data_IF_360418639948
#
_entry.id   IF_360418639948
#
_cell.length_a   1.000
_cell.length_b   1.000
_cell.length_c   1.000
_cell.angle_alpha   90.00
_cell.angle_beta   90.00
_cell.angle_gamma   90.00
#
_symmetry.space_group_name_H-M   'P 1'
#
loop_
_entity.id
_entity.type
_entity.pdbx_description
1 polymer ?
#
# COMPACT_ATOMS: atom_id res chain seq x y z
N UNK A 1 72.43 -17.47 -4.28
CA UNK A 1 71.09 -17.63 -3.96
C UNK A 1 70.87 -16.97 -5.12
N UNK A 2 69.86 -17.89 -5.74
CA UNK A 2 69.37 -16.97 -7.05
C UNK A 2 67.93 -16.38 -7.06
N UNK A 3 68.24 -15.20 -7.20
CA UNK A 3 67.19 -13.92 -7.09
C UNK A 3 65.84 -14.88 -7.94
N UNK A 4 64.78 -15.08 -7.56
CA UNK A 4 63.52 -15.35 -7.63
C UNK A 4 62.92 -14.04 -8.04
N UNK A 5 62.99 -13.96 -9.25
CA UNK A 5 62.31 -12.68 -10.04
C UNK A 5 60.64 -12.97 -10.30
N UNK A 6 59.55 -12.23 -9.22
CA UNK A 6 58.59 -12.79 -9.57
C UNK A 6 57.58 -11.81 -11.17
N UNK A 7 57.54 -12.92 -12.27
CA UNK A 7 56.75 -12.05 -13.08
C UNK A 7 55.02 -11.99 -13.14
N UNK A 8 54.94 -11.13 -12.63
CA UNK A 8 53.15 -11.11 -12.53
C UNK A 8 52.90 -10.55 -14.26
N UNK A 9 52.33 -11.71 -14.75
CA UNK A 9 51.59 -11.44 -15.93
C UNK A 9 50.29 -10.53 -15.80
N UNK A 10 50.28 -9.25 -16.21
CA UNK A 10 49.30 -8.80 -16.85
C UNK A 10 47.88 -9.30 -17.70
N UNK A 11 47.33 -10.39 -17.19
CA UNK A 11 46.21 -10.73 -17.46
C UNK A 11 45.33 -9.96 -16.56
N UNK A 12 45.48 -8.53 -17.07
CA UNK A 12 44.09 -7.95 -16.97
C UNK A 12 42.84 -8.04 -18.51
N UNK A 13 42.22 -8.86 -18.19
CA UNK A 13 40.91 -9.08 -19.00
C UNK A 13 40.90 -7.33 -19.93
N UNK A 14 40.88 -7.28 -20.93
CA UNK A 14 41.10 -6.22 -22.13
C UNK A 14 38.97 -5.97 -21.71
N UNK A 15 39.18 -4.76 -21.64
CA UNK A 15 38.06 -3.90 -20.99
C UNK A 15 36.60 -4.68 -22.03
N UNK A 16 35.86 -5.01 -21.66
CA UNK A 16 34.92 -5.75 -22.67
C UNK A 16 34.43 -4.69 -23.56
N UNK A 17 34.66 -5.43 -24.93
CA UNK A 17 34.53 -4.02 -26.05
C UNK A 17 32.99 -3.72 -25.95
N UNK A 18 32.75 -2.55 -26.45
CA UNK A 18 31.60 -2.11 -26.27
C UNK A 18 30.79 -2.54 -27.00
N UNK A 19 29.95 -3.25 -26.86
CA UNK A 19 28.88 -4.53 -27.34
C UNK A 19 28.18 -3.27 -28.76
N UNK A 20 28.08 -3.86 -30.05
CA UNK A 20 28.00 -3.44 -30.85
C UNK A 20 26.15 -2.76 -30.96
N UNK A 21 26.12 -1.61 -31.04
CA UNK A 21 25.28 -0.72 -30.02
C UNK A 21 24.22 -1.16 -30.71
N UNK A 22 23.37 -1.77 -29.82
CA UNK A 22 22.19 -2.53 -29.39
C UNK A 22 21.33 -1.60 -30.36
N UNK A 23 20.46 -2.72 -31.35
CA UNK A 23 19.16 -1.58 -31.63
C UNK A 23 18.74 -0.52 -30.99
N UNK A 24 18.57 0.77 -31.30
CA UNK A 24 17.75 1.10 -29.90
C UNK A 24 16.37 0.95 -30.01
N UNK A 25 15.42 1.39 -28.72
CA UNK A 25 13.96 0.82 -29.14
C UNK A 25 13.16 1.60 -29.78
N UNK A 26 13.62 3.17 -30.15
CA UNK A 26 12.83 3.71 -31.36
C UNK A 26 12.86 3.46 -33.18
N UNK A 27 13.79 2.70 -32.64
CA UNK A 27 14.13 2.12 -34.29
C UNK A 27 13.84 0.41 -34.46
N UNK A 28 12.73 0.07 -33.04
CA UNK A 28 12.14 -1.35 -33.58
C UNK A 28 10.90 -1.57 -34.32
N UNK A 29 10.39 -2.13 -35.00
CA UNK A 29 9.19 -1.47 -35.49
C UNK A 29 8.17 -1.37 -34.80
N UNK A 30 6.81 -0.75 -35.21
CA UNK A 30 5.75 -0.22 -34.39
C UNK A 30 5.23 -1.75 -33.79
N UNK A 31 4.77 -2.66 -34.67
CA UNK A 31 4.68 -3.65 -33.56
C UNK A 31 5.49 -4.58 -32.66
N UNK A 32 6.48 -4.32 -32.59
CA UNK A 32 7.10 -4.79 -31.65
C UNK A 32 7.41 -3.73 -30.70
N UNK A 33 7.04 -2.75 -30.75
CA UNK A 33 7.32 -1.77 -29.46
C UNK A 33 5.98 -2.04 -29.10
N UNK A 34 4.85 -2.53 -29.53
CA UNK A 34 3.49 -2.23 -29.13
C UNK A 34 3.05 -3.76 -28.12
N UNK A 35 3.88 -4.63 -28.96
CA UNK A 35 4.02 -5.81 -27.75
C UNK A 35 4.90 -5.52 -26.26
N UNK A 36 6.12 -4.67 -26.79
CA UNK A 36 6.85 -4.35 -25.26
C UNK A 36 6.00 -3.48 -24.97
N UNK A 37 5.13 -2.44 -24.84
CA UNK A 37 4.32 -1.84 -24.00
C UNK A 37 3.20 -2.31 -23.28
N UNK A 38 2.84 -3.63 -24.20
CA UNK A 38 1.43 -4.55 -23.80
C UNK A 38 2.30 -5.47 -22.55
N UNK A 39 3.05 -6.34 -22.85
CA UNK A 39 4.17 -6.52 -21.63
C UNK A 39 4.37 -5.67 -20.24
N UNK A 40 4.89 -4.54 -21.08
CA UNK A 40 5.51 -3.70 -19.18
C UNK A 40 4.38 -2.70 -18.83
N UNK A 41 3.45 -2.62 -19.67
CA UNK A 41 2.51 -1.63 -19.28
C UNK A 41 0.68 -2.32 -18.39
N UNK A 42 0.42 -3.29 -19.16
CA UNK A 42 -0.65 -4.37 -18.98
C UNK A 42 -0.37 -4.93 -17.30
N UNK A 43 -0.88 -4.87 -16.18
CA UNK A 43 -0.57 -5.56 -14.65
C UNK A 43 -1.80 -6.23 -14.33
N UNK A 44 -1.35 -7.13 -13.70
CA UNK A 44 -3.08 -7.88 -13.02
C UNK A 44 -3.80 -6.40 -12.69
N UNK A 45 -5.37 -6.94 -12.54
CA UNK A 45 -5.96 -6.38 -11.76
C UNK A 45 -5.47 -6.48 -9.85
N UNK A 46 -5.31 -4.88 -9.41
CA UNK A 46 -5.35 -4.61 -8.11
C UNK A 46 -5.20 -5.41 -7.04
N UNK A 47 -6.33 -5.79 -6.71
CA UNK A 47 -6.75 -6.69 -5.73
C UNK A 47 -6.06 -8.22 -6.10
N UNK A 48 -5.57 -8.72 -7.57
CA UNK A 48 -4.66 -10.06 -7.71
C UNK A 48 -3.11 -9.52 -7.22
N UNK A 49 -2.29 -8.48 -7.12
CA UNK A 49 -1.15 -8.24 -6.83
C UNK A 49 -1.02 -8.74 -5.74
N UNK A 50 -0.15 -9.67 -5.11
CA UNK A 50 0.84 -10.35 -4.45
C UNK A 50 1.50 -9.55 -3.69
N UNK A 51 1.98 -9.36 -2.37
CA UNK A 51 2.89 -9.00 -1.84
C UNK A 51 4.74 -9.37 -2.35
N UNK A 52 5.17 -8.50 -2.66
CA UNK A 52 6.77 -9.19 -3.00
C UNK A 52 7.66 -9.97 -1.89
N UNK A 53 8.43 -10.89 -2.62
CA UNK A 53 8.94 -11.63 -1.40
C UNK A 53 9.70 -10.69 -0.30
N UNK A 54 10.19 -9.56 -0.76
CA UNK A 54 10.97 -8.74 0.71
C UNK A 54 10.08 -7.45 1.01
N UNK A 55 8.77 -7.63 1.08
CA UNK A 55 7.77 -7.03 1.70
C UNK A 55 7.46 -7.46 2.91
N UNK A 56 7.58 -6.32 4.42
CA UNK A 56 7.44 -6.65 5.64
C UNK A 56 5.88 -7.43 5.62
N UNK A 57 5.20 -7.28 4.94
CA UNK A 57 3.41 -7.51 4.48
C UNK A 57 3.43 -9.15 4.11
N UNK A 58 4.45 -9.44 3.59
CA UNK A 58 4.68 -11.08 2.70
C UNK A 58 4.78 -12.14 4.10
N UNK A 59 3.60 -13.15 4.16
CA UNK A 59 4.07 -14.25 5.54
C UNK A 59 5.02 -14.93 4.74
N UNK A 60 5.60 -14.89 5.65
CA UNK A 60 6.63 -16.53 5.60
C UNK A 60 6.22 -17.39 6.58
N UNK A 61 5.28 -17.50 7.62
CA UNK A 61 4.80 -17.90 8.76
C UNK A 61 3.63 -18.66 7.96
N UNK A 62 3.51 -19.70 8.28
CA UNK A 62 2.42 -20.87 7.60
C UNK A 62 1.08 -20.50 8.69
N UNK A 63 1.40 -19.52 9.80
CA UNK A 63 0.26 -19.54 10.88
C UNK A 63 -0.15 -17.80 10.57
N UNK A 64 0.93 -16.87 9.87
CA UNK A 64 0.81 -15.66 10.04
C UNK A 64 -0.45 -15.13 8.50
N UNK A 65 -1.40 -14.64 8.36
CA UNK A 65 -2.04 -14.47 7.30
C UNK A 65 -1.52 -12.69 6.10
N UNK A 66 -1.60 -12.96 5.76
CA UNK A 66 -0.92 -11.77 4.76
C UNK A 66 -1.77 -11.22 3.49
N UNK A 67 -2.28 -9.87 4.41
CA UNK A 67 -2.98 -9.46 4.46
C UNK A 67 -2.93 -8.89 2.51
N UNK A 68 -4.34 -8.30 2.29
CA UNK A 68 -3.92 -8.20 0.75
C UNK A 68 -3.29 -6.59 0.32
N UNK A 69 -2.51 -6.76 -0.46
CA UNK A 69 -1.62 -5.43 -0.54
C UNK A 69 -2.17 -4.06 -1.39
N UNK A 70 -3.78 -4.52 -1.77
CA UNK A 70 -4.67 -3.23 -2.04
C UNK A 70 -5.07 -2.90 -0.73
N UNK A 71 -5.50 -3.23 -0.35
CA UNK A 71 -6.09 -2.95 1.27
C UNK A 71 -5.11 -2.06 2.66
N UNK A 72 -3.65 -2.32 2.09
CA UNK A 72 -3.15 -2.06 3.25
C UNK A 72 -2.77 -0.43 3.02
N UNK A 73 -3.84 0.56 2.17
CA UNK A 73 -3.76 1.41 1.38
C UNK A 73 -4.64 2.70 2.04
N UNK A 74 -4.41 4.02 2.43
CA UNK A 74 -5.39 5.01 2.48
C UNK A 74 -5.19 5.92 1.51
N UNK A 75 -6.39 6.71 1.25
CA UNK A 75 -6.84 7.70 -0.03
C UNK A 75 -7.07 8.75 0.87
N UNK A 76 -6.55 9.69 0.90
CA UNK A 76 -7.42 10.91 1.17
C UNK A 76 -7.45 11.51 0.00
N UNK A 77 -8.51 12.51 0.13
CA UNK A 77 -9.20 13.19 -1.14
C UNK A 77 -8.96 14.52 -0.46
N UNK A 78 -7.92 15.42 -1.35
CA UNK A 78 -8.16 16.95 -1.13
C UNK A 78 -9.13 17.47 -2.12
N UNK A 79 -9.83 18.44 -1.65
CA UNK A 79 -10.94 18.72 -2.40
C UNK A 79 -10.18 20.68 -2.93
N UNK A 80 -9.18 20.87 -2.57
CA UNK A 80 -8.76 22.43 -3.03
C UNK A 80 -7.31 22.44 -2.93
N UNK A 81 -6.75 21.86 -4.19
CA UNK A 81 -7.35 21.47 -5.70
C UNK A 81 -8.26 19.70 -5.20
N UNK A 82 -9.13 19.28 -6.54
CA UNK A 82 -9.22 17.84 -6.22
C UNK A 82 -7.99 17.47 -6.09
N UNK A 83 -7.39 16.52 -5.55
CA UNK A 83 -6.44 15.38 -5.48
C UNK A 83 -6.38 14.71 -4.93
N UNK A 84 -5.81 12.88 -5.35
CA UNK A 84 -5.86 11.87 -4.70
C UNK A 84 -4.29 11.96 -3.90
N UNK A 85 -4.40 11.57 -2.40
CA UNK A 85 -3.37 11.69 -2.00
C UNK A 85 -3.34 10.20 -1.13
N UNK A 86 -1.97 9.13 -1.34
CA UNK A 86 -2.27 7.86 -1.26
C UNK A 86 -1.34 7.90 0.00
N UNK A 87 -1.63 7.04 1.11
CA UNK A 87 -0.66 6.77 1.92
C UNK A 87 -0.33 5.00 1.72
N UNK A 88 0.25 4.56 1.78
CA UNK A 88 0.73 2.80 1.83
C UNK A 88 1.50 2.40 2.53
N UNK A 89 0.83 1.31 3.37
CA UNK A 89 1.79 0.85 4.37
C UNK A 89 2.96 -0.40 3.42
N UNK A 90 3.10 -0.92 2.26
CA UNK A 90 3.66 -1.25 1.54
C UNK A 90 3.32 -0.70 0.00
N UNK A 91 4.35 -1.21 -0.64
CA UNK A 91 4.71 -0.35 -2.23
C UNK A 91 4.05 -1.38 -3.01
N UNK A 92 3.50 -2.72 -2.77
CA UNK A 92 3.39 -3.60 -3.63
C UNK A 92 2.36 -3.46 -4.49
N UNK A 93 1.54 -2.97 -3.92
CA UNK A 93 -0.32 -2.61 -4.82
C UNK A 93 0.21 -1.14 -5.96
N UNK A 94 1.36 -0.90 -6.08
CA UNK A 94 1.83 0.43 -7.00
C UNK A 94 1.86 0.19 -8.36
N UNK A 95 1.07 0.48 -9.35
CA UNK A 95 1.36 0.21 -10.77
C UNK A 95 2.87 0.76 -10.62
N UNK A 96 3.81 -0.30 -11.39
CA UNK A 96 5.09 0.02 -11.45
C UNK A 96 5.61 0.57 -12.57
N UNK A 97 4.42 0.08 -13.94
CA UNK A 97 4.67 0.36 -15.59
C UNK A 97 4.44 1.99 -15.68
N UNK A 98 3.91 3.25 -14.54
CA UNK A 98 3.86 4.44 -14.95
C UNK A 98 4.60 5.02 -15.14
N UNK A 99 5.82 4.61 -14.99
CA UNK A 99 7.25 5.20 -15.29
C UNK A 99 7.60 5.38 -16.76
N UNK A 100 7.26 4.33 -17.41
CA UNK A 100 7.46 4.32 -18.47
C UNK A 100 6.55 5.52 -19.84
N UNK A 101 5.56 5.73 -19.40
CA UNK A 101 4.79 6.54 -19.36
C UNK A 101 5.40 8.20 -19.88
N UNK A 102 6.13 8.11 -18.44
CA UNK A 102 7.44 9.75 -18.21
C UNK A 102 8.30 9.53 -18.84
N UNK A 103 9.00 8.49 -19.55
CA UNK A 103 10.16 8.16 -20.13
C UNK A 103 10.95 8.85 -21.65
N UNK A 104 9.92 9.44 -22.63
CA UNK A 104 9.82 10.56 -23.69
C UNK A 104 8.22 10.56 -24.01
N UNK A 105 7.92 12.01 -24.86
CA UNK A 105 6.85 12.20 -25.26
C UNK A 105 6.08 11.52 -26.38
N UNK A 106 7.19 10.74 -27.15
CA UNK A 106 6.84 10.17 -28.20
C UNK A 106 6.34 8.37 -28.00
N UNK A 107 6.99 7.85 -27.06
CA UNK A 107 7.10 6.54 -25.28
C UNK A 107 5.53 6.98 -24.92
N UNK A 108 5.15 8.28 -25.01
CA UNK A 108 4.18 8.62 -23.73
C UNK A 108 2.93 8.63 -25.05
N UNK A 109 3.32 8.50 -26.16
CA UNK A 109 1.83 9.19 -26.86
C UNK A 109 1.62 7.76 -27.57
N UNK A 110 2.58 6.79 -27.65
CA UNK A 110 2.43 5.03 -28.33
C UNK A 110 1.98 4.43 -27.14
N UNK A 111 2.22 4.81 -25.57
CA UNK A 111 2.14 3.46 -25.06
C UNK A 111 0.99 4.09 -23.70
N UNK A 112 0.58 4.88 -23.41
CA UNK A 112 -1.11 5.66 -23.19
C UNK A 112 -2.23 5.20 -23.37
N UNK A 113 -2.27 4.99 -24.75
CA UNK A 113 -3.50 3.97 -25.18
C UNK A 113 -3.81 2.60 -24.86
N UNK A 114 -2.31 2.07 -24.90
CA UNK A 114 -2.37 0.32 -24.26
C UNK A 114 -2.79 0.49 -22.60
N UNK A 115 -2.41 1.26 -22.55
CA UNK A 115 -2.36 1.42 -20.33
C UNK A 115 -3.64 1.76 -20.09
N UNK A 116 -4.26 2.96 -20.86
CA UNK A 116 -5.71 2.99 -20.47
C UNK A 116 -6.34 2.50 -20.75
N UNK A 117 -6.29 1.55 -21.96
CA UNK A 117 -7.21 0.87 -22.41
C UNK A 117 -7.67 -0.73 -22.20
N UNK A 118 -5.83 -1.22 -21.22
CA UNK A 118 -5.72 -2.98 -21.75
C UNK A 118 -6.03 -3.23 -19.95
N UNK A 119 -5.72 -1.71 -19.09
CA UNK A 119 -5.77 -2.00 -17.40
C UNK A 119 -7.12 -1.77 -16.91
N UNK A 120 -7.52 -2.88 -15.82
CA UNK A 120 -8.57 -2.76 -15.09
C UNK A 120 -8.35 -1.62 -13.92
N UNK A 121 -8.77 -0.81 -13.66
CA UNK A 121 -8.91 0.91 -12.55
C UNK A 121 -9.57 0.44 -11.50
N UNK A 122 -9.04 0.08 -10.47
CA UNK A 122 -9.16 -0.24 -9.19
C UNK A 122 -9.40 1.01 -8.38
N UNK A 123 -10.46 1.31 -7.83
CA UNK A 123 -10.62 2.30 -6.70
C UNK A 123 -11.38 1.68 -5.18
N UNK A 124 -10.99 2.51 -4.43
CA UNK A 124 -11.83 1.83 -3.39
C UNK A 124 -12.90 2.11 -2.78
N UNK A 125 -13.17 3.73 -3.83
CA UNK A 125 -14.61 4.56 -3.30
C UNK A 125 -14.95 4.95 -4.91
N UNK A 126 -16.44 5.28 -4.52
CA UNK A 126 -17.27 6.06 -6.09
C UNK A 126 -16.32 7.50 -5.88
N UNK A 127 -16.51 7.71 -4.92
CA UNK A 127 -15.37 9.07 -4.55
C UNK A 127 -14.41 9.58 -5.10
N UNK A 128 -13.23 8.22 -4.88
CA UNK A 128 -12.32 8.08 -5.59
C UNK A 128 -12.23 8.30 -7.12
N UNK A 129 -13.19 7.23 -7.55
CA UNK A 129 -13.34 8.01 -9.15
C UNK A 129 -13.47 8.95 -9.97
N UNK A 130 -14.63 9.41 -9.28
CA UNK A 130 -14.69 10.62 -9.09
C UNK A 130 -13.47 11.74 -9.52
N UNK A 131 -13.01 11.82 -8.45
CA UNK A 131 -12.01 12.60 -8.76
C UNK A 131 -10.58 12.26 -9.26
N UNK A 132 -10.88 11.05 -9.55
CA UNK A 132 -9.46 10.66 -10.73
C UNK A 132 -9.79 10.62 -11.79
N UNK A 133 -11.34 10.47 -12.48
CA UNK A 133 -11.85 10.38 -13.83
C UNK A 133 -12.03 12.26 -14.40
N UNK A 134 -12.61 12.99 -13.13
CA UNK A 134 -13.23 14.42 -13.42
C UNK A 134 -12.04 15.41 -13.07
N UNK A 135 -11.08 14.91 -12.56
CA UNK A 135 -10.23 16.18 -12.17
C UNK A 135 -8.74 15.66 -12.50
N UNK A 136 -7.96 14.80 -12.08
CA UNK A 136 -7.04 14.07 -12.16
C UNK A 136 -6.84 13.62 -13.58
N UNK A 137 -7.85 12.97 -14.54
CA UNK A 137 -7.31 12.60 -15.90
C UNK A 137 -7.52 13.20 -16.92
N UNK A 138 -6.34 13.30 -17.52
CA UNK A 138 -6.68 14.33 -18.91
C UNK A 138 -7.61 13.92 -19.40
N UNK A 139 -8.75 14.59 -20.49
CA UNK A 139 -9.78 14.63 -20.67
C UNK A 139 -9.29 13.68 -21.91
N UNK A 140 -8.12 13.93 -23.04
CA UNK A 140 -8.07 12.81 -24.05
C UNK A 140 -7.95 11.55 -23.85
N UNK A 141 -7.32 11.04 -22.41
CA UNK A 141 -7.61 9.39 -21.93
C UNK A 141 -8.85 9.26 -21.36
N UNK A 142 -9.72 9.86 -21.07
CA UNK A 142 -11.04 9.29 -20.92
C UNK A 142 -11.68 8.37 -21.60
N UNK A 143 -11.65 8.92 -22.62
CA UNK A 143 -12.49 7.49 -23.80
C UNK A 143 -11.27 6.62 -23.49
N UNK A 144 -10.19 6.14 -22.95
CA UNK A 144 -9.38 4.95 -23.39
C UNK A 144 -9.70 3.92 -22.52
N UNK A 145 -10.01 4.45 -21.02
CA UNK A 145 -10.28 3.86 -19.83
C UNK A 145 -11.58 3.27 -19.70
N UNK A 146 -10.90 1.54 -20.09
CA UNK A 146 -12.06 0.50 -20.75
C UNK A 146 -13.10 -0.26 -19.63
N UNK A 147 -11.94 -0.80 -18.17
CA UNK A 147 -12.34 -1.41 -17.13
C UNK A 147 -12.77 -0.67 -15.80
N UNK A 148 -13.37 -0.43 -14.84
CA UNK A 148 -13.50 0.33 -14.04
C UNK A 148 -13.45 -1.20 -12.75
N UNK A 149 -13.06 -1.01 -11.59
CA UNK A 149 -13.87 -1.78 -10.62
C UNK A 149 -13.45 -1.07 -8.84
N UNK A 150 -14.68 -1.06 -8.39
CA UNK A 150 -14.64 -0.08 -7.39
C UNK A 150 -15.38 -1.10 -6.32
N UNK A 151 -14.00 -1.56 -5.46
CA UNK A 151 -13.89 -2.80 -4.57
C UNK A 151 -14.19 -1.48 -3.56
N UNK A 152 -14.89 -1.37 -2.95
CA UNK A 152 -15.88 -0.89 -1.92
C UNK A 152 -16.18 -1.70 -0.68
N UNK A 153 -15.15 -1.22 0.70
CA UNK A 153 -15.39 -2.31 1.49
C UNK A 153 -16.88 -1.88 2.39
N UNK A 154 -17.80 -0.34 1.66
CA UNK A 154 -18.68 -0.21 2.71
C UNK A 154 -19.65 0.50 1.56
N UNK A 155 -20.80 -0.56 2.09
CA UNK A 155 -22.16 -0.23 1.38
C UNK A 155 -22.68 1.21 1.13
N UNK A 156 -22.04 2.19 1.64
CA UNK A 156 -22.38 3.50 1.65
C UNK A 156 -21.58 4.06 0.77
N UNK A 157 -20.41 3.50 0.36
CA UNK A 157 -19.24 3.98 -0.39
C UNK A 157 -18.22 5.09 0.38
N UNK A 158 -18.40 5.12 1.43
CA UNK A 158 -17.32 5.41 2.46
C UNK A 158 -17.10 4.41 3.39
N UNK A 159 -15.65 4.40 3.05
CA UNK A 159 -15.05 3.46 3.66
C UNK A 159 -13.91 3.94 4.16
N UNK A 160 -13.77 3.15 5.29
CA UNK A 160 -12.43 3.79 6.51
C UNK A 160 -10.96 4.22 5.76
N UNK A 161 -10.75 3.25 5.02
CA UNK A 161 -9.49 3.30 3.86
C UNK A 161 -9.48 5.00 3.01
N UNK A 162 -10.94 5.51 3.61
CA UNK A 162 -10.91 6.88 2.02
C UNK A 162 -11.39 7.68 3.36
N UNK A 163 -10.54 8.88 3.17
CA UNK A 163 -11.16 9.92 4.19
C UNK A 163 -10.67 11.40 3.30
N UNK A 164 -11.42 12.50 3.67
CA UNK A 164 -11.39 13.84 3.07
C UNK A 164 -10.14 14.70 4.04
N UNK A 165 -9.45 15.08 3.67
CA UNK A 165 -8.87 16.31 3.60
C UNK A 165 -9.20 17.05 5.30
N UNK A 166 -10.16 17.51 4.82
CA UNK A 166 -11.26 18.10 6.12
C UNK A 166 -11.73 17.85 6.98
N UNK A 167 -11.97 16.38 7.13
CA UNK A 167 -13.16 15.51 7.81
C UNK A 167 -12.26 15.81 9.05
N UNK A 168 -13.26 15.55 10.38
CA UNK A 168 -12.96 14.81 11.83
C UNK A 168 -12.63 12.97 11.17
N UNK A 169 -11.64 12.28 11.76
CA UNK A 169 -11.57 10.95 11.63
C UNK A 169 -13.22 10.52 11.76
N UNK A 170 -13.69 10.43 11.95
CA UNK A 170 -15.21 10.40 12.12
C UNK A 170 -16.17 10.39 11.78
N UNK A 171 -15.58 11.64 10.41
CA UNK A 171 -16.90 11.99 9.31
C UNK A 171 -16.34 10.93 7.99
N UNK A 172 -17.69 10.13 8.15
CA UNK A 172 -17.27 9.67 6.62
C UNK A 172 -17.56 10.31 5.29
N UNK A 173 -17.22 9.79 4.33
CA UNK A 173 -16.88 10.84 3.48
C UNK A 173 -18.37 10.58 2.03
N UNK A 174 -19.23 11.05 2.51
CA UNK A 174 -20.51 10.82 1.61
C UNK A 174 -20.20 10.83 0.23
N UNK A 175 -20.28 9.63 0.01
CA UNK A 175 -20.65 9.72 -2.32
C UNK A 175 -21.36 10.59 -2.73
N UNK A 176 -20.74 11.56 -3.47
CA UNK A 176 -22.36 12.17 -3.96
C UNK A 176 -22.54 11.18 -5.67
N UNK A 177 -23.36 9.99 -5.89
CA UNK A 177 -23.90 9.37 -6.29
C UNK A 177 -24.10 9.91 -7.50
N UNK A 178 -25.55 10.93 -7.45
CA UNK A 178 -25.45 11.78 -8.51
C UNK A 178 -24.12 11.96 -9.56
N UNK A 179 -23.44 12.11 -9.24
CA UNK A 179 -21.77 12.95 -9.52
C UNK A 179 -21.35 11.53 -10.11
N UNK A 180 -21.50 10.41 -9.31
CA UNK A 180 -20.19 9.03 -9.75
C UNK A 180 -20.96 8.48 -10.63
N UNK A 181 -22.36 8.78 -11.22
CA UNK A 181 -22.78 8.03 -12.35
C UNK A 181 -22.66 8.88 -13.63
N UNK A 182 -22.74 9.93 -12.85
CA UNK A 182 -22.61 11.04 -14.19
C UNK A 182 -21.37 10.91 -14.80
N UNK A 183 -20.45 10.38 -13.97
CA UNK A 183 -18.84 10.60 -14.52
C UNK A 183 -18.67 9.33 -15.33
N UNK A 184 -19.49 7.90 -14.23
CA UNK A 184 -19.19 6.71 -15.17
C UNK A 184 -20.09 6.99 -16.84
N UNK A 185 -21.28 7.64 -17.20
CA UNK A 185 -21.70 7.82 -18.39
C UNK A 185 -21.12 8.58 -19.13
N UNK A 186 -20.02 9.33 -19.18
CA UNK A 186 -19.20 10.52 -19.70
C UNK A 186 -17.53 9.67 -20.33
N UNK A 187 -17.74 8.38 -19.33
CA UNK A 187 -16.39 7.53 -19.87
C UNK A 187 -17.00 6.90 -21.32
N UNK A 188 -16.93 7.12 -22.23
CA UNK A 188 -17.62 6.59 -23.37
C UNK A 188 -16.72 4.94 -24.46
N UNK A 189 -15.95 5.21 -23.32
CA UNK A 189 -14.66 4.08 -24.04
C UNK A 189 -15.16 2.93 -22.67
N UNK A 190 -15.68 3.56 -21.87
CA UNK A 190 -15.69 2.45 -20.07
C UNK A 190 -16.45 0.67 -21.06
N UNK A 191 -16.67 -0.21 -20.65
CA UNK A 191 -16.82 -1.49 -21.65
C UNK A 191 -17.10 -2.44 -20.19
N UNK A 192 -16.49 -2.59 -19.21
CA UNK A 192 -16.74 -3.14 -18.17
C UNK A 192 -16.85 -2.37 -16.71
N UNK A 193 -17.95 -2.26 -16.10
CA UNK A 193 -17.82 -1.43 -14.48
C UNK A 193 -18.08 -2.55 -13.50
N UNK A 194 -17.33 -2.80 -12.60
CA UNK A 194 -17.15 -3.83 -11.51
C UNK A 194 -17.57 -2.77 -10.15
N UNK A 195 -18.55 -3.42 -9.41
CA UNK A 195 -18.79 -2.93 -8.27
C UNK A 195 -19.75 -3.75 -7.26
N UNK A 196 -19.92 -2.83 -6.32
CA UNK A 196 -20.76 -3.89 -5.18
C UNK A 196 -22.38 -3.66 -5.46
N UNK A 197 -23.37 -4.55 -5.24
CA UNK A 197 -24.32 -4.52 -5.11
C UNK A 197 -25.58 -3.13 -4.35
N UNK A 198 -24.48 -2.94 -3.10
CA UNK A 198 -24.70 -1.71 -2.15
C UNK A 198 -24.94 -0.59 -3.20
N UNK A 199 -24.17 -0.30 -4.24
CA UNK A 199 -23.80 0.70 -4.88
C UNK A 199 -25.32 1.05 -5.89
N UNK A 200 -25.48 -0.19 -6.28
CA UNK A 200 -26.54 -0.04 -7.07
C UNK A 200 -27.77 0.06 -6.23
N UNK A 201 -27.96 -0.18 -5.05
CA UNK A 201 -29.40 -0.29 -4.30
C UNK A 201 -29.89 1.14 -3.70
N UNK A 202 -28.74 1.99 -3.38
CA UNK A 202 -28.69 3.20 -2.50
C UNK A 202 -28.87 3.81 -3.60
N UNK A 203 -29.55 3.81 -5.02
CA UNK A 203 -29.62 4.41 -5.98
C UNK A 203 -29.84 4.03 -7.44
N UNK A 204 -30.85 3.28 -7.22
CA UNK A 204 -31.47 2.45 -8.56
C UNK A 204 -31.88 3.26 -9.71
N UNK A 205 -32.12 4.05 -9.46
CA UNK A 205 -33.28 4.59 -10.39
C UNK A 205 -32.19 5.24 -11.26
N UNK A 206 -30.69 6.16 -10.74
CA UNK A 206 -29.90 6.65 -10.98
C UNK A 206 -29.43 5.39 -12.11
N UNK A 207 -28.98 4.59 -11.30
CA UNK A 207 -27.96 3.23 -12.32
C UNK A 207 -28.73 2.65 -13.11
N UNK A 208 -30.13 2.33 -13.18
CA UNK A 208 -31.04 2.34 -14.12
C UNK A 208 -30.81 3.21 -15.17
N UNK A 209 -31.00 4.63 -14.77
CA UNK A 209 -30.83 5.63 -16.17
C UNK A 209 -29.49 5.36 -16.65
N UNK A 210 -28.78 5.58 -16.43
CA UNK A 210 -27.18 5.18 -16.22
C UNK A 210 -26.74 3.97 -17.40
N UNK A 211 -27.22 2.65 -17.04
CA UNK A 211 -27.37 1.78 -17.54
C UNK A 211 -27.90 1.80 -18.70
N UNK A 212 -29.35 2.16 -19.22
CA UNK A 212 -30.18 2.39 -20.16
C UNK A 212 -29.68 3.63 -21.46
N UNK A 213 -28.24 4.80 -21.00
CA UNK A 213 -27.70 5.16 -21.57
C UNK A 213 -26.23 4.60 -22.03
N UNK A 214 -25.86 4.20 -21.33
CA UNK A 214 -24.50 3.10 -21.58
C UNK A 214 -24.37 1.82 -22.13
N UNK A 215 -25.09 1.64 -23.42
CA UNK A 215 -25.74 0.48 -24.06
C UNK A 215 -24.54 -0.87 -24.46
N UNK A 216 -23.25 -0.62 -24.06
CA UNK A 216 -22.25 -1.07 -24.09
C UNK A 216 -21.56 -1.42 -22.92
N UNK A 217 -21.95 -1.34 -22.02
CA UNK A 217 -21.18 -1.20 -20.46
C UNK A 217 -22.02 -2.12 -19.94
N UNK A 218 -21.07 -3.48 -19.71
CA UNK A 218 -20.95 -4.60 -18.77
C UNK A 218 -21.09 -4.61 -17.57
N UNK A 219 -21.85 -4.38 -16.62
CA UNK A 219 -21.80 -4.51 -15.23
C UNK A 219 -21.11 -5.79 -14.90
N UNK A 220 -20.65 -5.97 -13.96
CA UNK A 220 -19.95 -6.94 -12.63
C UNK A 220 -20.32 -7.22 -11.62
N UNK A 221 -21.48 -7.78 -11.21
CA UNK A 221 -21.55 -7.18 -9.56
C UNK A 221 -20.29 -8.61 -8.99
N UNK A 222 -19.71 -7.63 -7.63
CA UNK A 222 -18.63 -8.08 -6.74
C UNK A 222 -19.46 -7.58 -5.46
N UNK A 223 -19.04 -9.04 -4.62
CA UNK A 223 -19.21 -8.26 -3.44
C UNK A 223 -17.81 -8.38 -2.42
N UNK A 224 -16.74 -8.04 -1.75
CA UNK A 224 -16.01 -7.77 -0.86
C UNK A 224 -16.59 -7.96 0.49
N UNK A 225 -16.29 -8.79 0.96
CA UNK A 225 -16.80 -8.50 2.64
C UNK A 225 -15.49 -9.30 3.43
N UNK A 226 -15.70 -8.60 4.55
CA UNK A 226 -14.49 -9.77 5.44
C UNK A 226 -14.76 -10.36 6.48
N UNK A 227 -14.31 -11.33 6.73
CA UNK A 227 -14.01 -12.72 7.68
C UNK A 227 -13.38 -12.68 9.09
N UNK A 228 -14.31 -11.51 10.12
CA UNK A 228 -13.37 -11.51 11.08
C UNK A 228 -13.10 -12.65 12.23
N UNK A 229 -12.24 -13.22 12.91
CA UNK A 229 -12.31 -14.10 13.85
C UNK A 229 -13.31 -14.13 15.43
N UNK A 230 -12.95 -12.82 15.01
CA UNK A 230 -13.94 -12.84 16.91
C UNK A 230 -15.57 -11.45 16.92
N UNK A 231 -15.54 -11.46 16.37
CA UNK A 231 -17.31 -10.05 16.40
C UNK A 231 -18.80 -10.80 15.34
N UNK A 232 -19.59 -10.46 16.17
CA UNK A 232 -20.32 -10.30 15.19
C UNK A 232 -20.27 -8.72 14.88
N UNK A 233 -20.32 -8.56 13.41
CA UNK A 233 -20.06 -7.16 13.36
C UNK A 233 -18.97 -5.95 13.70
N UNK A 234 -18.00 -5.77 12.94
CA UNK A 234 -17.79 -4.79 11.96
C UNK A 234 -18.31 -4.80 10.66
N UNK A 235 -18.86 -3.50 11.06
CA UNK A 235 -19.79 -3.23 9.71
C UNK A 235 -18.56 -2.73 8.51
N UNK A 236 -17.85 -2.53 8.85
CA UNK A 236 -16.28 -1.74 8.07
C UNK A 236 -15.20 -2.31 8.39
N UNK A 237 -14.50 -2.09 7.02
CA UNK A 237 -12.96 -3.24 7.15
C UNK A 237 -11.98 -2.07 7.98
N UNK A 238 -10.63 -3.03 8.37
CA UNK A 238 -9.90 -2.22 9.39
C UNK A 238 -9.38 -1.15 8.43
N UNK A 239 -8.68 -0.24 8.99
CA UNK A 239 -8.31 0.88 8.39
C UNK A 239 -6.72 0.41 8.10
N UNK A 240 -5.83 1.76 7.19
CA UNK A 240 -4.88 0.74 7.56
C UNK A 240 -4.03 0.83 8.67
N UNK A 241 -4.10 2.07 9.52
CA UNK A 241 -4.00 2.43 10.99
C UNK A 241 -4.06 0.89 11.67
N UNK A 242 -4.68 0.02 11.74
CA UNK A 242 -5.13 -0.90 12.15
C UNK A 242 -5.06 -2.34 11.57
N UNK A 243 -3.30 -2.43 11.10
CA UNK A 243 -2.63 -3.13 10.59
C UNK A 243 -2.71 -4.39 10.79
N UNK A 244 -2.68 -4.95 12.65
CA UNK A 244 -3.18 -6.13 12.98
C UNK A 244 -4.33 -7.08 12.87
N UNK A 245 -5.38 -6.29 12.57
CA UNK A 245 -6.48 -7.15 12.12
C UNK A 245 -6.79 -7.61 10.84
N UNK A 246 -6.36 -6.69 9.99
CA UNK A 246 -6.13 -7.82 8.44
C UNK A 246 -4.91 -8.76 8.74
N UNK A 247 -4.43 -8.81 9.71
CA UNK A 247 -3.58 -10.33 9.89
C UNK A 247 -4.39 -11.16 10.36
N UNK A 248 -5.72 -10.86 10.83
CA UNK A 248 -6.96 -11.82 11.59
C UNK A 248 -8.20 -11.50 10.91
N UNK A 249 -8.05 -11.34 9.37
CA UNK A 249 -9.43 -11.21 8.40
C UNK A 249 -9.30 -11.94 7.18
N UNK A 250 -9.76 -12.96 6.80
CA UNK A 250 -10.05 -13.39 5.26
C UNK A 250 -11.08 -12.37 4.82
N UNK A 251 -10.27 -12.12 3.72
CA UNK A 251 -11.93 -11.08 2.35
C UNK A 251 -12.13 -12.30 1.34
N UNK A 252 -13.34 -12.46 1.23
CA UNK A 252 -13.78 -12.85 0.74
C UNK A 252 -14.38 -12.22 -0.44
N UNK A 253 -14.15 -12.44 -1.72
CA UNK A 253 -14.71 -11.57 -3.12
C UNK A 253 -15.77 -12.71 -3.62
N UNK A 254 -16.87 -12.32 -3.34
CA UNK A 254 -17.94 -13.07 -4.10
C UNK A 254 -18.51 -12.17 -5.29
N UNK A 255 -18.36 -13.36 -6.62
CA UNK A 255 -19.16 -12.77 -8.05
C UNK A 255 -20.77 -13.20 -8.13
N UNK A 256 -21.40 -12.23 -8.22
CA UNK A 256 -22.36 -12.64 -8.58
C UNK A 256 -22.88 -12.28 -9.97
N UNK A 257 -22.34 -12.68 -11.20
CA UNK A 257 -22.26 -12.44 -12.62
C UNK A 257 -22.26 -11.28 -13.21
N UNK A 258 -22.23 -11.55 -14.48
CA UNK A 258 -22.10 -10.48 -15.41
C UNK A 258 -23.66 -9.75 -16.17
N UNK A 259 -24.18 -8.83 -16.21
CA UNK A 259 -25.31 -8.27 -16.36
C UNK A 259 -24.97 -7.13 -17.31
N UNK A 260 -25.34 -7.51 -18.72
CA UNK A 260 -25.36 -6.33 -20.11
C UNK A 260 -26.84 -6.30 -20.47
N UNK A 261 -27.17 -5.14 -20.67
CA UNK A 261 -28.32 -4.85 -21.69
C UNK A 261 -28.59 -5.71 -22.86
N UNK A 262 -29.10 -6.73 -23.11
CA UNK A 262 -29.50 -7.28 -24.30
C UNK A 262 -30.18 -6.57 -25.46
N UNK A 263 -29.62 -5.53 -26.06
CA UNK A 263 -30.82 -4.57 -27.33
C UNK A 263 -32.22 -5.49 -27.29
N UNK A 264 -32.89 -4.36 -26.61
CA UNK A 264 -34.56 -4.25 -27.30
C UNK A 264 -34.50 -3.75 -28.34
N UNK A 265 -34.73 -4.33 -29.45
CA UNK A 265 -35.07 -3.64 -30.64
C UNK A 265 -36.51 -2.33 -30.22
N UNK A 266 -37.55 -2.63 -29.45
CA UNK A 266 -38.10 -1.13 -29.43
C UNK A 266 -38.45 -1.24 -27.83
N UNK A 267 -37.93 -0.61 -26.80
CA UNK A 267 -38.20 0.18 -25.22
C UNK A 267 -38.50 1.58 -25.87
N UNK A 268 -39.54 1.86 -25.70
CA UNK A 268 -39.75 3.45 -25.43
C UNK A 268 -39.24 4.14 -24.33
N UNK A 269 -38.26 5.45 -24.63
CA UNK A 269 -37.88 5.86 -23.44
C UNK A 269 -38.56 6.78 -22.17
N UNK A 270 -39.93 6.23 -22.04
CA UNK A 270 -40.84 6.37 -21.09
C UNK A 270 -40.32 6.98 -19.60
N UNK A 271 -40.71 7.56 -18.69
CA UNK A 271 -40.17 7.51 -17.18
C UNK A 271 -40.52 6.56 -16.93
N UNK A 272 -41.97 6.21 -17.21
CA UNK A 272 -43.06 5.45 -16.43
C UNK A 272 -41.28 3.71 -16.39
N UNK A 273 -40.93 3.70 -17.80
CA UNK A 273 -40.42 2.73 -17.33
C UNK A 273 -39.07 2.44 -16.14
N UNK A 274 -39.09 3.69 -15.79
CA UNK A 274 -37.55 3.56 -15.44
C UNK A 274 -37.58 3.24 -13.56
N UNK A 275 -38.79 3.16 -13.47
CA UNK A 275 -39.60 2.92 -11.87
C UNK A 275 -39.51 1.39 -11.75
N UNK A 276 -39.37 0.48 -12.69
CA UNK A 276 -39.85 -0.71 -13.01
C UNK A 276 -38.34 -1.08 -12.74
N UNK A 277 -37.64 -0.83 -14.01
CA UNK A 277 -36.24 -1.41 -14.06
C UNK A 277 -35.75 -1.25 -12.70
N UNK A 278 -35.56 -0.15 -12.16
CA UNK A 278 -34.93 0.31 -10.80
C UNK A 278 -35.56 -0.35 -9.96
N UNK A 279 -36.69 -1.40 -9.95
CA UNK A 279 -37.32 -2.27 -8.99
C UNK A 279 -36.46 -3.59 -9.33
N UNK A 280 -36.58 -4.27 -10.83
CA UNK A 280 -35.81 -5.36 -11.13
C UNK A 280 -34.65 -4.91 -10.48
N UNK A 281 -33.28 -3.86 -10.87
CA UNK A 281 -32.51 -3.73 -10.22
C UNK A 281 -31.72 -3.86 -8.22
N UNK A 282 -32.90 -3.32 -7.50
CA UNK A 282 -33.38 -3.56 -6.32
C UNK A 282 -33.61 -5.02 -5.92
N UNK A 283 -34.38 -5.57 -6.43
CA UNK A 283 -34.45 -7.26 -6.35
C UNK A 283 -33.43 -8.29 -6.75
N UNK A 284 -32.14 -7.60 -7.81
CA UNK A 284 -30.87 -8.24 -7.75
C UNK A 284 -29.99 -7.99 -7.00
N UNK A 285 -30.09 -6.86 -6.81
CA UNK A 285 -28.93 -6.27 -5.22
C UNK A 285 -29.68 -7.29 -4.03
N UNK A 286 -30.94 -7.15 -4.13
CA UNK A 286 -31.07 -8.54 -2.52
C UNK A 286 -30.80 -9.54 -2.57
N UNK A 287 -31.40 -10.38 -3.65
CA UNK A 287 -30.99 -11.73 -4.02
C UNK A 287 -28.88 -11.56 -3.86
N UNK A 288 -28.31 -10.69 -4.21
CA UNK A 288 -26.92 -10.90 -4.20
C UNK A 288 -26.52 -10.55 -2.53
N UNK A 289 -26.95 -9.94 -1.65
CA UNK A 289 -27.23 -10.05 -0.16
C UNK A 289 -27.09 -10.94 0.40
N UNK A 290 -28.78 -11.72 -0.26
CA UNK A 290 -28.98 -13.00 0.45
C UNK A 290 -27.75 -14.08 -0.06
N UNK A 291 -27.35 -14.48 -1.07
CA UNK A 291 -26.52 -14.76 -1.48
C UNK A 291 -25.15 -14.61 -0.53
N UNK A 292 -24.49 -13.41 -0.52
CA UNK A 292 -23.24 -13.17 0.71
C UNK A 292 -23.66 -13.74 1.66
N UNK A 293 -24.93 -13.44 2.20
CA UNK A 293 -25.23 -14.00 3.81
C UNK A 293 -25.14 -15.88 3.69
N UNK A 294 -25.50 -16.58 2.69
CA UNK A 294 -25.35 -17.40 2.61
C UNK A 294 -23.84 -18.30 2.93
N UNK A 295 -23.24 -17.38 1.73
CA UNK A 295 -21.94 -18.45 1.08
C UNK A 295 -21.07 -17.36 3.00
N UNK A 296 -21.37 -16.68 3.47
CA UNK A 296 -20.85 -16.56 4.73
C UNK A 296 -21.13 -17.04 5.56
N UNK A 297 -22.14 -17.37 5.79
CA UNK A 297 -22.63 -18.61 7.15
C UNK A 297 -22.04 -20.27 6.30
N UNK A 298 -21.91 -20.45 5.39
CA UNK A 298 -21.08 -21.59 5.01
C UNK A 298 -19.72 -21.74 5.59
N UNK A 299 -19.04 -20.54 4.63
CA UNK A 299 -17.63 -20.73 4.91
C UNK A 299 -17.75 -20.89 6.29
N UNK A 300 -18.16 -19.80 7.31
CA UNK A 300 -18.06 -20.14 8.90
C UNK A 300 -18.07 -21.19 9.70
N UNK A 301 -19.16 -21.90 8.82
CA UNK A 301 -19.88 -23.43 9.10
C UNK A 301 -18.43 -24.96 8.97
N UNK A 302 -18.13 -24.68 7.74
CA UNK A 302 -17.22 -25.75 7.11
C UNK A 302 -15.76 -25.25 7.07
N UNK A 303 -15.18 -24.29 6.91
CA UNK A 303 -13.72 -23.71 6.92
C UNK A 303 -13.14 -22.78 8.12
N UNK A 304 -14.30 -22.62 9.04
CA UNK A 304 -13.48 -21.71 10.18
C UNK A 304 -14.08 -22.37 11.30
N UNK A 305 -13.20 -23.48 12.03
CA UNK A 305 -13.71 -24.38 13.38
C UNK A 305 -13.66 -23.58 14.33
N UNK A 306 -15.31 -23.39 14.68
CA UNK A 306 -15.43 -23.12 16.21
C UNK A 306 -14.65 -23.53 17.18
N UNK A 307 -14.08 -24.33 17.00
CA UNK A 307 -12.86 -25.14 18.16
C UNK A 307 -11.96 -23.57 18.98
N UNK A 308 -12.67 -22.74 19.51
CA UNK A 308 -12.17 -21.85 20.30
C UNK A 308 -11.60 -22.59 21.50
N UNK A 309 -9.63 -22.71 21.91
CA UNK A 309 -8.93 -22.43 22.45
C UNK A 309 -8.88 -21.77 23.33
N UNK A 310 -9.42 -20.88 24.39
CA UNK A 310 -8.98 -20.52 24.85
C UNK A 310 -7.91 -20.81 25.70
N UNK A 311 -6.55 -20.47 25.43
CA UNK A 311 -5.36 -20.48 25.89
C UNK A 311 -5.38 -19.90 27.56
N UNK A 312 -5.87 -21.01 28.25
CA UNK A 312 -5.71 -20.43 29.89
C UNK A 312 -5.06 -19.13 30.03
N UNK A 313 -5.61 -17.80 30.65
CA UNK A 313 -4.59 -16.70 30.61
C UNK A 313 -3.52 -17.48 31.57
N UNK A 314 -2.17 -17.93 31.09
CA UNK A 314 -1.22 -17.56 32.11
C UNK A 314 -1.65 -17.23 34.04
N UNK A 315 -1.53 -17.90 34.62
CA UNK A 315 -1.73 -17.52 36.12
C UNK A 315 -0.60 -16.25 36.35
N UNK A 316 0.09 -16.05 35.83
CA UNK A 316 1.26 -15.08 36.00
C UNK A 316 1.32 -13.75 35.16
N UNK A 317 0.20 -13.96 33.96
CA UNK A 317 -0.51 -12.57 33.22
C UNK A 317 -0.95 -11.17 33.93
N UNK A 318 0.25 -10.81 34.29
CA UNK A 318 -0.29 -9.37 35.24
C UNK A 318 -1.14 -8.37 34.03
N UNK A 319 -1.83 -7.38 34.70
CA UNK A 319 -2.94 -6.93 33.68
C UNK A 319 -2.00 -5.70 32.97
N UNK A 320 -0.59 -5.51 32.64
CA UNK A 320 -0.39 -4.46 31.73
C UNK A 320 0.60 -4.97 30.68
N UNK A 321 0.59 -6.34 31.77
CA UNK A 321 1.27 -6.87 29.80
C UNK A 321 0.24 -6.85 28.79
N UNK A 322 0.31 -6.16 27.81
CA UNK A 322 -0.41 -6.41 26.72
C UNK A 322 -0.01 -7.50 25.51
N UNK A 323 -0.52 -8.77 26.35
CA UNK A 323 -0.13 -9.79 25.42
C UNK A 323 -0.87 -9.89 24.19
N UNK A 324 -0.05 -9.47 23.14
CA UNK A 324 -0.41 -9.36 21.75
C UNK A 324 -1.36 -11.05 21.73
N UNK A 325 -2.58 -10.98 21.81
CA UNK A 325 -3.43 -12.29 21.17
C UNK A 325 -3.00 -12.86 20.09
N UNK A 326 -1.93 -13.80 19.82
CA UNK A 326 -2.25 -14.83 18.69
C UNK A 326 -3.43 -15.46 18.36
N UNK A 327 -4.10 -14.70 17.35
CA UNK A 327 -5.32 -15.47 17.00
C UNK A 327 -5.15 -16.41 15.60
N UNK A 328 -5.02 -17.78 16.26
CA UNK A 328 -4.85 -19.05 15.49
C UNK A 328 -6.13 -19.19 14.73
N UNK A 329 -6.24 -19.24 13.93
CA UNK A 329 -7.20 -19.97 12.87
C UNK A 329 -6.29 -21.18 12.23
N UNK A 330 -7.44 -22.11 12.74
CA UNK A 330 -6.88 -23.49 12.02
C UNK A 330 -7.99 -23.73 11.10
N UNK A 331 -7.67 -23.77 9.73
CA UNK A 331 -8.60 -24.33 8.99
C UNK A 331 -8.32 -26.14 9.35
N UNK A 332 -9.44 -26.36 9.77
CA UNK A 332 -10.18 -27.71 9.99
C UNK A 332 -9.56 -29.04 9.48
N UNK A 333 -8.46 -29.32 9.62
CA UNK A 333 -7.56 -30.49 9.00
C UNK A 333 -8.79 -31.46 8.10
N UNK A 334 -9.05 -31.57 7.06
CA UNK A 334 -9.92 -32.03 5.90
C UNK A 334 -10.85 -31.05 5.10
N UNK A 335 -11.35 -30.35 5.28
CA UNK A 335 -11.89 -29.29 3.97
C UNK A 335 -10.54 -28.45 3.11
N UNK A 336 -11.16 -28.98 2.10
CA UNK A 336 -10.16 -28.79 1.00
C UNK A 336 -10.34 -27.50 0.16
N UNK A 337 -10.05 -26.27 0.92
CA UNK A 337 -9.45 -25.46 0.37
C UNK A 337 -8.24 -25.93 0.24
N UNK A 338 -7.70 -26.25 -0.99
CA UNK A 338 -6.13 -26.20 -1.13
C UNK A 338 -5.29 -25.13 -1.11
N UNK A 339 -4.47 -25.06 -0.35
CA UNK A 339 -3.80 -23.89 0.65
C UNK A 339 -2.91 -23.35 -0.95
N UNK A 340 -3.09 -23.91 -1.99
CA UNK A 340 -2.53 -23.36 -3.28
C UNK A 340 -4.15 -22.98 -4.00
N UNK A 341 -5.06 -22.59 -3.92
CA UNK A 341 -5.83 -22.18 -4.49
C UNK A 341 -6.89 -20.89 -3.48
N UNK A 342 -6.16 -19.60 -3.87
CA UNK A 342 -7.57 -18.70 -3.73
C UNK A 342 -8.93 -18.72 -3.91
N UNK A 343 -9.35 -19.51 -4.81
CA UNK A 343 -10.95 -19.69 -5.32
C UNK A 343 -11.48 -21.01 -4.88
N UNK A 344 -12.68 -21.26 -4.30
CA UNK A 344 -13.14 -21.85 -4.29
C UNK A 344 -14.64 -22.05 -4.93
N UNK A 345 -15.09 -23.24 -5.72
CA UNK A 345 -16.55 -23.55 -6.12
C UNK A 345 -16.87 -24.34 -5.31
N UNK A 346 -18.92 -23.63 -5.10
CA UNK A 346 -19.52 -23.80 -3.98
C UNK A 346 -20.91 -24.45 -4.48
N UNK A 347 -21.50 -25.24 -4.69
CA UNK A 347 -22.95 -25.10 -5.12
C UNK A 347 -23.34 -25.83 -3.60
N UNK A 348 -24.71 -24.22 -3.82
CA UNK A 348 -25.57 -24.36 -2.90
C UNK A 348 -26.74 -25.41 -2.56
N UNK A 349 -27.25 -25.04 -1.38
CA UNK A 349 -28.34 -26.26 -1.32
C UNK A 349 -29.63 -26.11 -2.47
N UNK A 350 -29.76 -25.05 -2.85
CA UNK A 350 -30.69 -24.44 -3.93
C UNK A 350 -30.36 -24.69 -5.53
N UNK A 351 -29.02 -25.22 -5.44
CA UNK A 351 -28.44 -25.83 -6.74
C UNK A 351 -27.60 -24.74 -7.16
N UNK A 352 -27.76 -23.31 -6.85
CA UNK A 352 -26.41 -22.30 -7.50
C UNK A 352 -25.24 -22.75 -7.24
N UNK A 353 -24.49 -22.64 -8.18
CA UNK A 353 -22.91 -22.56 -8.24
C UNK A 353 -22.56 -21.04 -7.90
N UNK A 354 -21.63 -21.04 -6.80
CA UNK A 354 -20.94 -19.82 -6.04
C UNK A 354 -19.47 -19.67 -6.67
N UNK A 355 -18.83 -19.39 -7.18
CA UNK A 355 -17.46 -18.84 -7.56
C UNK A 355 -17.11 -17.85 -6.30
N UNK A 356 -16.07 -18.16 -5.34
CA UNK A 356 -15.70 -17.72 -4.45
C UNK A 356 -13.99 -16.98 -4.62
N UNK A 357 -13.82 -16.23 -4.39
CA UNK A 357 -12.12 -16.27 -4.12
C UNK A 357 -11.55 -15.35 -2.60
N UNK A 358 -10.83 -16.31 -1.94
CA UNK A 358 -10.17 -15.97 -0.75
C UNK A 358 -8.93 -14.95 -0.57
N UNK A 359 -8.94 -13.88 0.21
CA UNK A 359 -7.55 -13.42 0.35
C UNK A 359 -7.39 -13.23 1.37
N UNK A 360 -6.08 -12.69 2.18
CA UNK A 360 -5.55 -13.06 3.54
C UNK A 360 -5.41 -14.46 4.21
N UNK A 361 -5.10 -15.68 2.98
CA UNK A 361 -4.85 -16.49 3.62
C UNK A 361 -3.39 -16.95 3.72
N UNK A 362 -2.92 -17.34 4.70
CA UNK A 362 -1.46 -17.98 5.45
C UNK A 362 -0.93 -18.48 4.03
N UNK A 363 0.35 -18.17 3.69
CA UNK A 363 1.02 -19.31 2.43
C UNK A 363 0.98 -20.90 3.39
N UNK A 364 0.92 -21.58 2.28
CA UNK A 364 0.78 -23.14 2.37
C UNK A 364 1.93 -23.55 2.82
N UNK A 365 2.23 -24.75 3.68
CA UNK A 365 3.07 -24.61 4.01
C UNK A 365 4.58 -25.00 3.26
N UNK A 366 4.25 -25.50 1.78
CA UNK A 366 5.05 -25.35 0.56
C UNK A 366 5.98 -23.92 0.23
N UNK A 367 4.83 -23.18 0.06
CA UNK A 367 5.02 -21.83 -0.10
C UNK A 367 5.86 -21.03 0.55
N UNK A 368 5.23 -21.41 1.96
CA UNK A 368 5.98 -21.06 3.42
C UNK A 368 7.46 -21.42 3.39
N UNK A 369 7.81 -22.62 3.21
CA UNK A 369 9.43 -23.47 2.54
C UNK A 369 10.21 -23.07 1.56
N UNK A 370 9.37 -22.71 0.40
CA UNK A 370 9.97 -22.18 -0.56
C UNK A 370 10.33 -20.46 -0.36
N UNK A 371 9.26 -19.80 0.41
CA UNK A 371 9.69 -18.41 0.21
C UNK A 371 10.83 -18.28 1.68
N UNK A 372 10.90 -18.93 2.37
CA UNK A 372 11.94 -19.03 3.16
C UNK A 372 13.42 -19.51 3.01
N UNK A 373 13.27 -20.39 1.87
CA UNK A 373 14.76 -20.57 0.79
C UNK A 373 14.99 -19.48 0.01
N UNK A 374 14.27 -19.17 -0.59
CA UNK A 374 14.60 -17.56 -1.32
C UNK A 374 14.95 -16.56 -0.23
N UNK A 375 14.52 -16.32 0.45
CA UNK A 375 14.76 -15.53 1.74
C UNK A 375 16.55 -15.25 1.87
N UNK A 376 16.23 -16.92 2.00
CA UNK A 376 18.49 -17.31 3.05
C UNK A 376 19.24 -17.26 1.63
N UNK A 377 18.33 -17.35 0.17
CA UNK A 377 19.55 -17.79 -0.79
C UNK A 377 19.98 -15.85 -1.11
N UNK A 378 18.62 -14.94 -0.93
CA UNK A 378 19.03 -13.86 -1.51
C UNK A 378 19.95 -12.89 -0.07
N UNK A 379 19.75 -13.21 0.91
CA UNK A 379 20.86 -12.72 2.47
C UNK A 379 21.71 -13.36 2.20
N UNK A 380 21.58 -14.82 1.43
CA UNK A 380 23.51 -15.04 1.26
C UNK A 380 24.22 -14.22 0.00
N UNK A 381 23.39 -14.32 -0.78
CA UNK A 381 23.78 -13.38 -1.93
C UNK A 381 24.55 -11.87 -1.48
N UNK A 382 23.58 -11.43 -0.64
CA UNK A 382 23.88 -9.85 -0.49
C UNK A 382 24.89 -9.83 0.71
N UNK A 383 25.01 -10.96 1.37
CA UNK A 383 26.46 -10.72 2.39
C UNK A 383 27.46 -11.34 1.45
N UNK A 384 27.72 -11.79 0.67
CA UNK A 384 28.67 -12.11 -0.24
C UNK A 384 28.96 -10.98 -1.07
N UNK A 385 27.89 -10.25 -1.40
CA UNK A 385 28.37 -8.71 -2.08
C UNK A 385 29.04 -7.53 -1.51
N UNK A 386 27.99 -7.47 -0.14
CA UNK A 386 28.30 -6.12 0.69
C UNK A 386 28.70 -6.57 2.30
N UNK A 387 29.01 -7.86 2.74
CA UNK A 387 29.78 -8.31 4.06
C UNK A 387 28.49 -8.51 5.10
N UNK A 388 27.63 -7.52 4.96
CA UNK A 388 25.97 -7.90 5.98
C UNK A 388 24.77 -7.78 5.12
N UNK A 389 23.75 -8.32 5.65
CA UNK A 389 22.63 -8.07 5.02
C UNK A 389 21.92 -6.51 5.04
N UNK A 390 20.53 -6.25 4.69
CA UNK A 390 20.47 -4.81 4.60
C UNK A 390 19.74 -4.56 6.31
N UNK A 391 18.70 -6.00 6.55
CA UNK A 391 18.21 -5.74 7.58
C UNK A 391 19.19 -5.80 9.22
N UNK A 392 20.30 -6.54 8.35
CA UNK A 392 21.68 -5.69 9.87
C UNK A 392 22.19 -4.79 9.36
N UNK A 393 22.11 -3.93 8.06
CA UNK A 393 22.95 -2.64 8.18
C UNK A 393 21.70 -1.55 8.64
N UNK A 394 20.32 -2.12 8.38
CA UNK A 394 19.27 -0.87 9.32
C UNK A 394 19.45 -1.37 10.80
N UNK A 395 19.48 -2.13 11.28
CA UNK A 395 19.52 -2.54 12.87
C UNK A 395 20.99 -2.15 13.43
N UNK A 396 21.86 -1.76 12.37
CA UNK A 396 23.72 -1.06 12.47
C UNK A 396 23.09 0.22 13.30
N UNK A 397 22.43 0.78 12.05
CA UNK A 397 22.43 2.56 11.79
C UNK A 397 21.49 2.87 12.94
N UNK A 398 20.46 2.31 13.63
CA UNK A 398 20.04 2.21 14.61
C UNK A 398 20.43 2.12 15.77
N UNK A 399 21.06 1.19 15.67
CA UNK A 399 22.11 1.53 17.13
C UNK A 399 23.19 2.28 17.10
N UNK A 400 23.29 2.78 16.35
CA UNK A 400 24.61 3.87 16.12
C UNK A 400 23.58 5.05 16.49
N UNK A 401 22.62 5.36 15.61
CA UNK A 401 21.46 6.52 16.21
C UNK A 401 21.41 6.49 17.64
N UNK A 402 20.65 5.51 18.15
CA UNK A 402 20.39 5.24 19.60
C UNK A 402 21.94 5.85 20.46
N UNK A 403 22.52 5.11 19.92
CA UNK A 403 23.96 5.63 20.69
C UNK A 403 24.15 7.19 20.98
N UNK A 404 24.03 7.81 19.79
CA UNK A 404 24.74 9.16 19.43
C UNK A 404 23.36 10.24 20.62
N UNK A 405 22.43 9.73 20.15
CA UNK A 405 21.33 10.52 21.12
C UNK A 405 21.27 10.17 22.53
N UNK A 406 21.64 9.08 23.03
CA UNK A 406 22.14 8.87 24.35
C UNK A 406 23.52 9.71 24.44
N UNK A 407 24.33 9.72 24.15
CA UNK A 407 25.59 10.54 23.53
C UNK A 407 25.05 12.05 23.98
N UNK A 408 24.27 12.52 22.91
CA UNK A 408 23.69 13.95 23.61
C UNK A 408 23.01 14.16 24.69
N UNK A 409 22.09 13.30 25.38
CA UNK A 409 21.48 13.43 26.47
C UNK A 409 22.49 13.34 27.57
N UNK A 410 23.58 13.12 27.88
CA UNK A 410 24.41 12.45 28.63
C UNK A 410 25.56 13.81 28.45
N UNK A 411 25.78 14.33 27.24
CA UNK A 411 26.12 16.01 27.27
C UNK A 411 25.11 17.10 27.91
N UNK A 412 23.66 16.82 27.61
CA UNK A 412 23.37 17.54 28.12
C UNK A 412 22.99 18.01 29.79
N UNK A 413 23.26 16.54 30.36
CA UNK A 413 23.24 16.52 31.49
C UNK A 413 23.99 17.01 32.07
N UNK A 414 25.22 16.40 31.66
CA UNK A 414 26.62 17.25 32.18
C UNK A 414 27.12 19.08 31.89
N UNK A 415 26.40 19.19 31.27
CA UNK A 415 26.48 20.72 30.58
C UNK A 415 25.53 21.31 31.65
N UNK A 416 24.08 20.82 31.82
CA UNK A 416 23.21 21.35 32.92
C UNK A 416 23.78 21.36 34.46
N UNK A 417 24.20 20.31 34.79
CA UNK A 417 25.31 19.63 36.34
C UNK A 417 26.12 21.09 36.01
N UNK A 418 27.02 21.21 35.39
CA UNK A 418 28.26 22.21 35.45
C UNK A 418 27.42 23.68 35.27
N UNK A 419 26.21 24.06 34.67
CA UNK A 419 25.98 25.36 34.78
C UNK A 419 25.12 25.14 36.48
N UNK A 420 24.53 24.24 37.14
CA UNK A 420 23.97 24.56 38.24
C UNK A 420 25.32 24.50 39.27
N UNK A 421 26.40 23.90 38.89
CA UNK A 421 27.46 23.96 40.09
C UNK A 421 28.27 25.13 39.88
N UNK A 422 27.76 25.82 38.70
CA UNK A 422 28.26 27.51 38.31
C UNK A 422 27.34 28.49 38.95
N UNK A 423 26.23 28.07 39.46
CA UNK A 423 25.67 28.85 40.03
C UNK A 423 25.29 28.47 41.30
N UNK A 424 25.92 27.74 42.26
CA UNK A 424 25.52 27.17 43.45
C UNK A 424 26.89 28.65 43.74
N UNK A 425 26.45 29.30 44.73
CA UNK A 425 27.46 30.40 45.48
C UNK A 425 28.21 29.90 46.44
N UNK A 426 29.70 29.72 46.16
CA UNK A 426 30.62 28.93 47.02
C UNK A 426 30.85 29.71 48.50
N UNK A 427 30.02 29.05 48.93
CA UNK A 427 30.42 29.73 50.74
C UNK A 427 31.06 30.09 51.09
N UNK A 428 32.76 29.58 50.40
CA UNK A 428 33.56 30.08 51.22
C UNK A 428 34.27 31.31 50.79
N UNK A 429 33.52 31.79 49.73
CA UNK A 429 33.99 32.94 49.39
C UNK A 429 33.62 34.87 50.07
N UNK A 430 35.12 34.22 50.86
CA UNK A 430 35.68 35.66 51.90
C UNK A 430 36.03 36.65 50.88
N UNK A 431 35.19 37.86 51.51
CA UNK A 431 35.64 39.15 50.68
C UNK A 431 36.58 38.63 49.64
N UNK A 432 36.71 38.89 48.70
CA UNK A 432 38.19 38.94 47.43
C UNK A 432 38.35 40.52 47.95
N UNK A 433 39.70 40.25 48.09
CA UNK A 433 40.67 41.68 47.35
C UNK A 433 40.31 42.58 46.28
N UNK A 434 40.10 43.95 46.37
CA UNK A 434 39.24 44.39 44.74
C UNK A 434 40.39 43.98 44.20
N UNK A 435 42.19 44.63 44.43
CA UNK A 435 42.95 44.24 43.43
C UNK A 435 43.22 42.78 42.76
N UNK A 436 42.49 42.35 43.34
CA UNK A 436 43.10 40.72 43.08
C UNK A 436 42.08 40.63 41.68
N UNK A 437 40.82 40.98 42.68
CA UNK A 437 39.63 41.11 41.16
C UNK A 437 39.71 41.40 39.79
N UNK A 438 40.70 42.87 40.12
CA UNK A 438 40.85 43.63 39.17
C UNK A 438 42.14 42.76 37.84
N UNK A 439 43.10 41.97 38.70
CA UNK A 439 43.67 40.84 38.18
C UNK A 439 43.65 40.19 37.46
N UNK A 440 42.44 39.54 38.09
CA UNK A 440 41.79 38.49 37.46
C UNK A 440 40.77 38.81 36.30
N UNK A 441 40.01 39.24 36.17
CA UNK A 441 39.51 39.95 35.17
C UNK A 441 40.47 40.59 34.31
N UNK A 442 41.53 41.08 34.54
CA UNK A 442 42.60 41.44 33.24
C UNK A 442 43.12 40.33 32.70
N UNK A 443 43.69 39.12 33.60
CA UNK A 443 43.51 38.08 32.78
C UNK A 443 42.66 37.25 31.80
N UNK A 444 41.00 37.17 32.61
CA UNK A 444 40.36 36.38 31.60
C UNK A 444 40.26 37.51 30.64
N UNK A 445 40.28 39.03 30.15
CA UNK A 445 40.56 39.39 29.10
C UNK A 445 41.51 39.35 28.31
N UNK A 446 42.79 39.11 28.27
CA UNK A 446 43.91 38.54 27.78
C UNK A 446 43.12 37.21 27.68
N UNK A 447 43.14 36.57 28.00
CA UNK A 447 43.22 34.95 27.58
C UNK A 447 41.74 34.79 26.70
N UNK A 448 40.69 35.78 26.63
CA UNK A 448 39.58 35.90 25.63
C UNK A 448 40.12 36.62 24.42
N UNK A 449 40.93 37.64 24.14
CA UNK A 449 41.72 37.98 22.99
C UNK A 449 42.37 37.27 22.67
N UNK A 450 43.01 35.97 23.34
CA UNK A 450 44.05 35.20 22.43
C UNK A 450 43.10 34.33 22.15
N UNK A 451 41.96 33.63 22.76
CA UNK A 451 41.14 32.78 22.00
C UNK A 451 40.49 32.94 20.80
N UNK A 452 40.14 34.80 20.61
CA UNK A 452 39.01 35.09 19.75
C UNK A 452 40.43 35.21 18.30
N UNK A 453 41.97 35.71 18.61
CA UNK A 453 42.77 35.24 17.82
C UNK A 453 42.98 34.38 17.35
N UNK A 454 43.22 32.99 18.03
CA UNK A 454 43.17 31.33 17.47
C UNK A 454 41.98 31.18 16.19
N UNK A 455 40.97 31.58 17.04
CA UNK A 455 39.76 31.10 16.48
C UNK A 455 39.35 31.89 14.66
N UNK A 456 40.02 32.95 14.24
CA UNK A 456 40.51 33.94 13.51
C UNK A 456 41.00 33.07 12.67
N UNK A 457 42.62 32.53 13.29
CA UNK A 457 43.67 32.10 12.85
C UNK A 457 43.24 31.00 11.58
N UNK A 458 42.70 29.96 12.07
CA UNK A 458 41.71 29.07 11.52
C UNK A 458 40.49 29.32 10.96
N UNK A 459 39.53 29.89 11.42
CA UNK A 459 39.14 30.40 10.14
C UNK A 459 39.37 30.73 8.46
N UNK A 460 40.82 31.59 8.82
CA UNK A 460 41.18 32.03 7.35
C UNK A 460 42.05 30.67 7.20
N UNK A 461 42.60 29.39 8.46
CA UNK A 461 42.71 28.44 7.71
C UNK A 461 42.22 27.38 6.53
N UNK A 462 40.66 27.50 6.97
CA UNK A 462 39.61 26.80 6.70
C UNK A 462 39.24 26.95 5.55
N UNK A 463 39.64 28.78 5.48
CA UNK A 463 38.60 29.66 3.70
C UNK A 463 39.87 29.35 3.00
N UNK A 464 41.19 29.07 3.09
CA UNK A 464 42.28 28.53 2.19
C UNK A 464 42.34 27.35 1.45
N UNK A 465 41.63 26.14 2.66
CA UNK A 465 41.52 25.13 1.98
C UNK A 465 40.68 25.01 0.84
N UNK A 466 38.85 25.79 1.17
CA UNK A 466 38.30 25.72 0.36
C UNK A 466 38.20 26.42 -1.20
N UNK A 467 39.34 27.14 -1.16
CA UNK A 467 39.78 27.85 -2.51
C UNK A 467 40.33 26.86 -3.40
N UNK A 468 41.20 26.05 -2.40
CA UNK A 468 42.01 24.25 -3.41
C UNK A 468 41.46 23.37 -3.75
N UNK A 469 40.13 23.43 -3.17
CA UNK A 469 39.67 22.14 -3.97
C UNK A 469 38.49 22.42 -4.62
#
# INVERSE_FOLDING_TARGET
MPTLTLTIRPDFPLPPRPRRRGILFMQLPREVRDQIYEYSLVEPQRHEISHESGCFYKSTQSLRWEPPAFLLKNVVICENPYRLVTESACDCDKRKCISLLLANRQIHAEAAPVFWSQNTFCFLSAFEVIVALRHNLRHQYRNLVTEICVMSPADNGAPLHVSLDRSSPNDACPTDWPLFWHTICNCAGLRTLQISPGMMWANAERFARMFRKCRLLHIVLITLFPLYNRSLEPVEYPSCAYSTMHYCTIYVMLSHGRYSRQAPDSMPDSDYDLGADAKDWMDVAYECFLEVDEVNLHIRQEYLDARYQRRPASSHASSEDGESWFYSFTLSRGGLISQEKYELSWVSQTGIDYHVRLYGLPPSSRQARQATKERFIREKEQRALNGMTDAEAESKKESLQLKKEKREELEEKRQAISEQNRRQPDPNVGWVDPEVAKRQMKKSAEKEVRKSQKENEEMRRMERKRVQS
#
